data_IF_526730147451
#
_entry.id   IF_526730147451
#
_cell.length_a   1.000
_cell.length_b   1.000
_cell.length_c   1.000
_cell.angle_alpha   90.00
_cell.angle_beta   90.00
_cell.angle_gamma   90.00
#
_symmetry.space_group_name_H-M   'P 1'
#
loop_
_entity.id
_entity.type
_entity.pdbx_description
1 polymer ?
#
# COMPACT_ATOMS: atom_id res chain seq x y z
N UNK A 1 22.44 47.45 -54.42
CA UNK A 1 22.33 47.44 -52.77
C UNK A 1 22.31 45.71 -52.30
N UNK A 2 23.00 45.89 -51.43
CA UNK A 2 23.32 44.10 -51.15
C UNK A 2 22.51 43.87 -50.01
N UNK A 3 21.86 42.01 -50.73
CA UNK A 3 20.63 41.67 -49.60
C UNK A 3 21.70 41.39 -48.27
N UNK A 4 21.29 41.81 -47.15
CA UNK A 4 21.27 41.36 -45.79
C UNK A 4 21.39 39.66 -45.31
N UNK A 5 22.21 39.09 -45.32
CA UNK A 5 22.44 38.17 -44.88
C UNK A 5 21.69 37.69 -43.65
N UNK A 6 21.40 36.73 -43.23
CA UNK A 6 20.10 36.04 -42.08
C UNK A 6 21.42 35.39 -40.91
N UNK A 7 21.23 35.76 -39.94
CA UNK A 7 22.36 35.00 -38.72
C UNK A 7 22.12 33.28 -38.67
N UNK A 8 22.79 33.00 -38.77
CA UNK A 8 23.42 31.49 -38.32
C UNK A 8 22.55 31.37 -37.33
N UNK A 9 21.37 30.77 -37.07
CA UNK A 9 21.05 30.15 -35.69
C UNK A 9 21.43 29.06 -35.57
N UNK A 10 22.76 29.19 -34.65
CA UNK A 10 23.48 27.84 -33.88
C UNK A 10 22.17 27.07 -32.95
N UNK A 11 21.19 26.24 -33.46
CA UNK A 11 20.96 25.20 -32.49
C UNK A 11 21.58 23.93 -32.11
N UNK A 12 21.37 24.56 -30.35
CA UNK A 12 22.45 23.50 -29.62
C UNK A 12 21.87 22.18 -29.86
N UNK A 13 23.10 21.44 -30.36
CA UNK A 13 23.00 19.93 -30.34
C UNK A 13 22.75 19.36 -29.14
N UNK A 14 21.61 19.28 -28.83
CA UNK A 14 21.22 18.17 -27.90
C UNK A 14 22.04 16.78 -28.23
N UNK A 15 22.82 16.54 -27.36
CA UNK A 15 23.35 14.99 -27.69
C UNK A 15 22.39 14.08 -27.25
N UNK A 16 22.61 13.01 -27.83
CA UNK A 16 21.49 11.48 -27.91
C UNK A 16 21.22 11.15 -26.73
N UNK A 17 22.52 11.14 -25.21
CA UNK A 17 22.64 10.84 -24.05
C UNK A 17 21.88 11.95 -23.11
N UNK A 18 21.83 13.22 -23.30
CA UNK A 18 21.12 14.18 -22.15
C UNK A 18 19.37 13.81 -23.12
N UNK A 19 19.35 13.53 -23.61
CA UNK A 19 17.79 13.08 -24.45
C UNK A 19 17.25 11.64 -23.38
N UNK A 20 18.06 10.85 -23.67
CA UNK A 20 17.83 9.61 -23.02
C UNK A 20 17.53 9.51 -21.58
N UNK A 21 18.60 10.80 -20.92
CA UNK A 21 18.68 10.62 -19.72
C UNK A 21 17.56 11.46 -18.96
N UNK A 22 17.29 11.97 -19.88
CA UNK A 22 15.75 13.33 -19.48
C UNK A 22 14.55 12.61 -19.39
N UNK A 23 14.57 11.30 -20.29
CA UNK A 23 13.35 10.32 -20.51
C UNK A 23 13.05 9.39 -19.22
N UNK A 24 14.54 8.91 -18.95
CA UNK A 24 14.53 7.99 -17.96
C UNK A 24 14.19 8.52 -16.53
N UNK A 25 14.75 10.15 -16.18
CA UNK A 25 14.26 10.63 -15.00
C UNK A 25 12.88 11.13 -15.04
N UNK A 26 12.05 11.28 -16.19
CA UNK A 26 10.83 11.56 -16.21
C UNK A 26 10.04 10.59 -15.79
N UNK A 27 10.31 9.12 -16.34
CA UNK A 27 9.75 7.90 -16.29
C UNK A 27 9.94 7.63 -14.77
N UNK A 28 10.60 8.41 -14.05
CA UNK A 28 10.91 7.88 -12.86
C UNK A 28 10.26 8.87 -11.61
N UNK A 29 9.98 9.92 -12.41
CA UNK A 29 8.91 11.07 -11.57
C UNK A 29 7.47 10.29 -11.63
N UNK A 30 6.91 9.60 -12.97
CA UNK A 30 5.67 9.01 -13.24
C UNK A 30 5.32 8.11 -12.43
N UNK A 31 6.24 7.31 -12.04
CA UNK A 31 6.51 6.13 -10.98
C UNK A 31 6.22 6.81 -9.49
N UNK A 32 7.27 7.55 -8.96
CA UNK A 32 6.73 8.11 -7.64
C UNK A 32 5.69 9.02 -7.36
N UNK A 33 4.56 9.54 -8.45
CA UNK A 33 3.61 9.79 -8.65
C UNK A 33 2.53 9.22 -8.41
N UNK A 34 2.44 8.07 -9.18
CA UNK A 34 1.57 6.67 -9.60
C UNK A 34 1.77 6.25 -7.97
N UNK A 35 2.72 5.91 -6.99
CA UNK A 35 3.19 5.33 -5.71
C UNK A 35 2.38 6.48 -4.74
N UNK A 36 2.60 7.85 -4.97
CA UNK A 36 1.89 8.63 -3.88
C UNK A 36 0.49 8.38 -4.25
N UNK A 37 -0.20 8.41 -5.06
CA UNK A 37 -1.67 7.98 -5.52
C UNK A 37 -2.00 7.33 -4.87
N UNK A 38 -1.09 5.98 -5.06
CA UNK A 38 -1.84 4.17 -4.44
C UNK A 38 -1.61 4.32 -3.08
N UNK A 39 -0.19 4.95 -2.29
CA UNK A 39 -0.69 5.28 -1.33
C UNK A 39 -1.94 5.93 -0.58
N UNK A 40 -2.38 7.76 -1.35
CA UNK A 40 -3.31 8.18 -0.47
C UNK A 40 -4.72 7.43 -0.92
N UNK A 41 -4.89 6.70 -2.19
CA UNK A 41 -5.58 5.96 -1.90
C UNK A 41 -6.17 4.83 -1.18
N UNK A 42 -4.64 4.35 -0.68
CA UNK A 42 -5.26 3.13 0.38
C UNK A 42 -5.17 3.98 2.00
N UNK A 43 -5.11 4.80 2.06
CA UNK A 43 -5.26 5.88 3.58
C UNK A 43 -6.97 6.09 2.90
N UNK A 44 -7.55 6.74 1.80
CA UNK A 44 -9.17 6.94 1.74
C UNK A 44 -9.46 5.48 1.99
N UNK A 45 -9.47 4.61 1.12
CA UNK A 45 -10.27 3.61 1.75
C UNK A 45 -10.22 2.76 3.03
N UNK A 46 -8.90 2.94 3.72
CA UNK A 46 -9.04 1.84 5.04
C UNK A 46 -9.72 3.01 6.00
N UNK A 47 -9.06 4.61 6.11
CA UNK A 47 -9.73 5.56 7.28
C UNK A 47 -10.37 6.41 6.90
N UNK A 48 -11.05 6.83 5.83
CA UNK A 48 -12.00 7.55 5.79
C UNK A 48 -13.34 7.12 6.23
N UNK A 49 -14.45 7.52 6.47
CA UNK A 49 -15.70 7.05 7.26
C UNK A 49 -15.45 5.77 8.35
N UNK A 50 -14.44 5.14 8.94
CA UNK A 50 -14.01 4.32 9.72
C UNK A 50 -14.26 5.15 10.86
N UNK A 51 -14.79 4.66 11.92
CA UNK A 51 -14.46 5.14 13.68
C UNK A 51 -13.10 4.75 13.62
N UNK A 52 -12.35 5.99 14.54
CA UNK A 52 -11.12 6.41 14.94
C UNK A 52 -10.83 4.66 16.03
N UNK A 53 -11.08 4.67 16.83
CA UNK A 53 -11.11 3.54 17.43
C UNK A 53 -10.78 2.18 17.33
N UNK A 54 -11.23 1.61 15.73
CA UNK A 54 -10.93 0.82 15.16
C UNK A 54 -10.16 0.39 13.89
N UNK A 55 -9.80 2.06 13.68
CA UNK A 55 -8.51 2.07 12.80
C UNK A 55 -7.75 1.74 12.81
N UNK A 56 -6.34 0.74 12.23
CA UNK A 56 -5.34 -0.08 11.86
C UNK A 56 -4.20 1.03 11.85
N UNK A 57 -3.43 1.20 13.46
CA UNK A 57 -2.34 2.83 13.84
C UNK A 57 -1.40 2.00 12.68
N UNK A 58 -1.03 0.65 12.65
CA UNK A 58 0.13 0.12 12.13
C UNK A 58 0.25 0.10 10.51
N UNK A 59 -1.31 0.02 10.36
CA UNK A 59 -1.32 0.14 8.70
C UNK A 59 -1.05 2.16 8.21
N UNK A 60 -1.64 2.51 9.36
CA UNK A 60 -0.92 4.18 9.28
C UNK A 60 0.54 4.59 9.39
N UNK A 61 1.19 3.66 10.02
CA UNK A 61 2.30 3.96 10.39
C UNK A 61 3.17 3.68 8.99
N UNK A 62 2.78 2.34 8.69
CA UNK A 62 3.54 1.87 7.10
C UNK A 62 3.08 2.98 6.57
N UNK A 63 1.83 3.58 6.09
CA UNK A 63 2.23 4.68 4.84
C UNK A 63 2.63 5.07 5.22
N UNK A 64 2.87 6.20 6.20
CA UNK A 64 3.89 7.22 7.10
C UNK A 64 4.92 6.77 6.13
N UNK A 65 5.79 5.96 6.79
CA UNK A 65 7.25 5.48 6.45
C UNK A 65 7.22 5.51 5.00
N UNK A 66 6.03 4.92 4.00
CA UNK A 66 6.29 4.90 2.70
C UNK A 66 6.61 6.19 2.28
N UNK A 67 5.17 7.09 2.71
CA UNK A 67 5.51 8.55 2.42
C UNK A 67 6.81 8.98 2.20
N UNK A 68 7.53 8.90 3.40
CA UNK A 68 8.57 9.35 3.75
C UNK A 68 10.15 9.07 3.03
N UNK A 69 9.87 7.69 2.81
CA UNK A 69 10.79 6.78 1.86
C UNK A 69 10.52 7.65 0.06
N UNK A 70 9.24 8.11 -0.43
CA UNK A 70 8.78 8.71 -1.22
C UNK A 70 9.20 9.76 -1.39
N UNK A 71 9.59 10.76 -0.53
CA UNK A 71 10.01 11.77 0.12
C UNK A 71 11.60 12.15 -0.08
N UNK A 72 12.14 10.82 0.29
CA UNK A 72 13.68 11.08 0.28
C UNK A 72 14.46 10.58 -1.46
N UNK A 73 13.53 9.46 -1.76
CA UNK A 73 13.60 9.24 -3.55
C UNK A 73 13.42 10.69 -4.02
N UNK A 74 12.70 11.07 -4.30
CA UNK A 74 12.31 12.84 -4.56
C UNK A 74 13.17 13.46 -4.65
N UNK A 75 13.40 13.50 -3.19
CA UNK A 75 15.22 14.37 -2.87
C UNK A 75 16.37 14.27 -3.75
N UNK A 76 16.59 12.38 -4.31
CA UNK A 76 17.82 12.15 -4.43
C UNK A 76 17.57 12.37 -6.06
N UNK A 77 16.01 12.41 -6.92
CA UNK A 77 16.28 12.78 -8.20
C UNK A 77 16.13 14.20 -8.73
N UNK A 78 16.17 15.02 -7.29
CA UNK A 78 16.14 16.17 -7.51
C UNK A 78 17.35 16.81 -8.06
N UNK A 79 18.69 16.23 -7.05
CA UNK A 79 20.03 16.85 -7.19
C UNK A 79 20.31 16.72 -8.98
N UNK A 80 20.96 17.66 -9.80
CA UNK A 80 21.68 17.91 -11.11
C UNK A 80 20.47 17.20 -12.11
N UNK A 81 19.07 17.44 -11.80
CA UNK A 81 17.85 17.70 -12.74
C UNK A 81 17.61 18.88 -13.30
N UNK A 82 17.30 19.14 -14.36
CA UNK A 82 17.13 20.27 -15.31
C UNK A 82 15.55 20.83 -14.33
N UNK A 83 15.50 22.01 -14.55
CA UNK A 83 14.37 23.19 -14.09
C UNK A 83 13.14 22.28 -13.88
N UNK A 84 12.59 22.16 -15.13
CA UNK A 84 11.42 21.73 -15.44
C UNK A 84 10.84 20.33 -14.54
N UNK A 85 12.37 19.46 -14.23
CA UNK A 85 12.14 18.26 -13.42
C UNK A 85 12.29 18.51 -11.92
N UNK A 86 13.09 19.63 -11.71
CA UNK A 86 13.14 20.39 -10.57
C UNK A 86 11.53 20.92 -9.79
N UNK A 87 10.85 21.34 -10.32
CA UNK A 87 9.73 21.82 -10.22
C UNK A 87 8.55 20.64 -9.96
N UNK A 88 8.63 19.40 -11.00
CA UNK A 88 7.88 18.48 -10.77
C UNK A 88 8.02 17.70 -9.62
N UNK A 89 9.19 17.31 -9.11
CA UNK A 89 9.55 17.10 -7.61
C UNK A 89 9.07 17.78 -6.66
N UNK A 90 9.53 19.35 -6.62
CA UNK A 90 8.84 20.36 -5.50
C UNK A 90 7.58 20.18 -5.59
N UNK A 91 6.91 19.74 -6.58
CA UNK A 91 5.39 19.73 -6.38
C UNK A 91 5.17 18.70 -5.80
N UNK A 92 5.12 17.20 -6.15
CA UNK A 92 5.37 15.83 -5.70
C UNK A 92 5.76 16.29 -4.35
N UNK A 93 6.92 16.40 -3.79
CA UNK A 93 6.92 16.85 -2.61
C UNK A 93 6.26 17.67 -1.30
N UNK A 94 5.53 19.14 -2.18
CA UNK A 94 5.08 19.97 -1.22
C UNK A 94 3.70 19.11 -1.02
N UNK A 95 3.53 18.30 -1.88
CA UNK A 95 1.89 17.08 -1.89
C UNK A 95 2.00 15.81 -0.71
N UNK A 96 3.51 15.31 -0.71
CA UNK A 96 3.74 14.22 -0.25
C UNK A 96 4.01 14.92 1.88
N UNK A 97 4.37 16.06 1.67
CA UNK A 97 4.22 17.18 3.06
C UNK A 97 2.90 17.29 3.92
N UNK A 98 2.16 17.55 2.97
CA UNK A 98 0.64 17.75 3.49
C UNK A 98 -0.18 16.23 3.39
N UNK A 99 0.16 15.49 2.94
CA UNK A 99 0.03 13.93 3.48
C UNK A 99 0.67 13.35 4.60
N UNK A 100 2.04 13.98 4.92
CA UNK A 100 2.37 13.44 6.32
C UNK A 100 1.53 14.14 7.09
N UNK A 101 1.55 15.43 7.02
CA UNK A 101 0.80 16.31 8.64
C UNK A 101 -0.58 15.46 8.62
N UNK A 102 -1.17 15.26 7.78
CA UNK A 102 -2.81 14.88 7.83
C UNK A 102 -2.59 13.71 8.59
N UNK A 103 -1.32 12.21 7.79
CA UNK A 103 -1.88 10.82 8.75
C UNK A 103 -1.00 11.07 9.88
N UNK A 104 0.26 11.68 10.72
CA UNK A 104 0.64 11.71 11.48
C UNK A 104 -0.40 12.12 12.58
N UNK A 105 -1.21 13.80 11.93
CA UNK A 105 -2.21 14.02 12.98
C UNK A 105 -3.14 13.13 13.27
N UNK A 106 -3.56 12.24 12.55
CA UNK A 106 -4.76 11.28 12.33
C UNK A 106 -4.54 9.91 12.94
N UNK A 107 -3.07 9.67 13.46
CA UNK A 107 -2.47 8.46 14.30
C UNK A 107 -2.49 9.04 15.33
N UNK A 108 -2.32 10.37 16.09
CA UNK A 108 -2.12 10.88 17.47
C UNK A 108 -3.81 11.45 17.86
N UNK A 109 -4.95 11.27 16.74
CA UNK A 109 -5.77 11.49 17.45
C UNK A 109 -6.52 9.95 17.54
N UNK A 110 -6.17 8.93 16.25
CA UNK A 110 -6.52 7.70 16.80
C UNK A 110 -6.32 7.47 18.36
N UNK A 111 -4.99 7.22 18.65
CA UNK A 111 -4.20 7.07 20.03
C UNK A 111 -4.66 8.11 20.93
N UNK A 112 -5.57 8.82 20.81
CA UNK A 112 -5.85 9.76 21.26
C UNK A 112 -7.28 8.93 22.06
N UNK A 113 -7.48 8.73 21.13
CA UNK A 113 -9.53 8.52 20.97
C UNK A 113 -9.58 6.92 21.86
N UNK A 114 -8.55 6.17 21.57
CA UNK A 114 -8.56 4.85 22.08
C UNK A 114 -8.45 4.84 23.64
N UNK A 115 -7.07 5.66 23.92
CA UNK A 115 -7.27 6.02 25.20
C UNK A 115 -8.01 6.53 26.33
N UNK A 116 -9.17 7.28 25.73
CA UNK A 116 -9.99 8.31 26.19
C UNK A 116 -11.64 7.57 26.28
N UNK A 117 -11.38 6.35 25.38
CA UNK A 117 -12.93 5.36 25.43
C UNK A 117 -12.84 4.34 26.42
N UNK A 118 -14.28 4.54 27.16
CA UNK A 118 -14.51 3.35 28.32
C UNK A 118 -14.17 1.71 27.89
N UNK A 119 -14.33 1.17 28.94
CA UNK A 119 -13.87 -0.32 28.59
C UNK A 119 -14.73 -1.27 28.40
N UNK A 120 -16.47 -0.44 28.35
CA UNK A 120 -17.16 -1.75 27.77
C UNK A 120 -17.57 -1.23 26.03
N UNK A 121 -17.10 -0.35 25.74
CA UNK A 121 -16.97 0.44 24.04
C UNK A 121 -15.55 -0.46 24.08
N UNK A 122 -14.72 -0.28 24.49
CA UNK A 122 -13.21 -1.08 24.45
C UNK A 122 -13.56 -2.87 24.07
N UNK A 123 -13.51 -3.34 25.02
CA UNK A 123 -14.18 -4.66 24.59
C UNK A 123 -15.00 -4.72 22.82
N UNK A 124 -16.17 -4.27 22.52
CA UNK A 124 -16.54 -4.01 21.29
C UNK A 124 -15.74 -4.03 20.09
N UNK A 125 -15.10 -2.79 20.06
CA UNK A 125 -13.83 -2.64 19.34
C UNK A 125 -12.86 -3.33 19.02
N UNK A 126 -12.62 -3.91 20.11
CA UNK A 126 -11.22 -4.74 20.22
C UNK A 126 -11.66 -6.22 19.36
N UNK A 127 -12.86 -6.50 19.64
CA UNK A 127 -13.16 -7.62 18.56
C UNK A 127 -13.56 -7.32 17.23
N UNK A 128 -13.72 -6.15 17.01
CA UNK A 128 -14.05 -5.63 15.28
C UNK A 128 -12.33 -5.56 14.60
N UNK A 129 -11.22 -5.21 15.73
CA UNK A 129 -10.07 -5.06 15.50
C UNK A 129 -9.19 -6.87 15.28
N UNK A 130 -10.13 -7.52 15.83
CA UNK A 130 -9.68 -8.87 15.48
C UNK A 130 -10.20 -9.25 14.30
N UNK A 131 -11.41 -9.04 14.10
CA UNK A 131 -11.70 -9.59 12.83
C UNK A 131 -11.54 -9.11 11.24
N UNK A 132 -11.07 -7.42 11.41
CA UNK A 132 -10.21 -6.81 10.50
C UNK A 132 -8.86 -7.80 10.37
N UNK A 133 -8.08 -8.00 11.33
CA UNK A 133 -6.42 -8.59 11.44
C UNK A 133 -7.23 -10.13 10.75
N UNK A 134 -8.16 -10.85 10.98
CA UNK A 134 -8.45 -11.74 10.36
C UNK A 134 -9.05 -11.85 8.60
N UNK A 135 -9.42 -10.89 8.48
CA UNK A 135 -9.73 -10.71 7.12
C UNK A 135 -8.71 -10.44 6.26
N UNK A 136 -7.48 -9.20 6.72
CA UNK A 136 -6.18 -9.07 5.98
C UNK A 136 -5.97 -10.55 6.23
N UNK A 137 -5.63 -11.11 6.66
CA UNK A 137 -4.84 -12.66 6.53
C UNK A 137 -5.93 -13.42 5.51
N UNK A 138 -6.85 -13.54 5.62
CA UNK A 138 -8.13 -14.76 4.66
C UNK A 138 -7.66 -13.68 2.96
N UNK A 139 -7.61 -12.24 2.68
CA UNK A 139 -7.52 -11.92 1.75
C UNK A 139 -6.08 -11.80 1.32
N UNK A 140 -5.27 -11.79 1.86
CA UNK A 140 -3.99 -11.61 1.30
C UNK A 140 -3.28 -13.19 1.33
N UNK A 141 -3.58 -14.12 2.22
CA UNK A 141 -2.38 -15.00 2.04
C UNK A 141 -3.14 -16.63 2.01
N UNK A 142 -4.56 -16.58 2.97
CA UNK A 142 -5.07 -17.73 2.40
C UNK A 142 -5.44 -18.13 0.57
N UNK A 143 -4.81 -19.83 0.24
CA UNK A 143 -4.92 -19.36 -0.84
C UNK A 143 -3.60 -19.24 -1.80
N UNK A 144 -2.75 -18.48 -1.51
CA UNK A 144 -1.88 -17.91 -2.27
C UNK A 144 -0.32 -18.37 -1.85
N UNK A 145 0.39 -18.43 -2.93
CA UNK A 145 1.58 -18.90 -3.02
C UNK A 145 2.52 -18.26 -2.05
N UNK A 146 3.51 -19.27 -1.34
CA UNK A 146 4.46 -18.37 -0.25
C UNK A 146 5.19 -17.09 -0.56
N UNK A 147 5.69 -17.67 -1.73
CA UNK A 147 6.53 -16.73 -2.79
C UNK A 147 6.13 -15.60 -3.17
N UNK A 148 4.24 -15.52 -3.01
CA UNK A 148 3.71 -14.47 -3.42
C UNK A 148 3.35 -13.30 -2.14
N UNK A 149 3.29 -14.13 -0.90
CA UNK A 149 3.04 -13.24 0.15
C UNK A 149 4.38 -12.21 0.63
N UNK A 150 3.68 -11.27 0.88
CA UNK A 150 4.73 -10.16 1.99
C UNK A 150 4.86 -10.30 3.20
N UNK A 151 5.99 -11.00 3.67
CA UNK A 151 6.46 -11.06 4.82
C UNK A 151 5.32 -9.68 5.67
N UNK A 152 6.37 -9.34 5.31
CA UNK A 152 6.09 -7.63 6.41
C UNK A 152 4.77 -7.29 6.58
N UNK A 153 3.52 -7.92 5.83
CA UNK A 153 2.58 -7.85 5.79
C UNK A 153 1.71 -8.81 6.94
N UNK A 154 2.24 -9.70 7.18
CA UNK A 154 2.26 -10.71 7.93
C UNK A 154 2.58 -10.75 9.59
N UNK A 155 3.80 -9.98 9.54
CA UNK A 155 4.31 -9.41 10.49
C UNK A 155 3.08 -8.13 11.41
N UNK A 156 2.90 -7.12 10.46
CA UNK A 156 1.99 -6.14 10.87
C UNK A 156 1.10 -6.83 11.68
N UNK A 157 0.19 -8.11 10.60
CA UNK A 157 -0.98 -8.68 11.15
C UNK A 157 -0.56 -9.20 13.01
N UNK A 158 0.37 -10.07 12.75
CA UNK A 158 0.98 -10.35 14.24
C UNK A 158 1.25 -9.22 15.21
N UNK A 159 2.08 -8.25 14.63
CA UNK A 159 2.06 -7.04 16.14
C UNK A 159 0.96 -6.40 16.26
N UNK A 160 -0.13 -6.28 15.74
CA UNK A 160 -1.68 -5.99 15.35
C UNK A 160 -2.03 -6.64 16.41
N UNK A 161 -2.03 -7.99 16.51
CA UNK A 161 -3.11 -8.80 17.51
C UNK A 161 -2.05 -9.56 18.91
N UNK A 162 -0.67 -8.93 18.52
CA UNK A 162 0.10 -8.74 20.20
C UNK A 162 -0.72 -7.23 20.75
N UNK A 163 -0.42 -6.45 20.02
CA UNK A 163 -1.07 -5.75 20.35
C UNK A 163 -2.37 -5.69 21.39
N UNK A 164 -3.18 -5.97 20.33
CA UNK A 164 -4.93 -6.50 21.30
C UNK A 164 -4.53 -7.21 22.43
N UNK A 165 -3.99 -8.62 22.14
CA UNK A 165 -3.59 -9.43 23.50
C UNK A 165 -3.62 -8.50 24.51
N UNK A 166 -2.40 -7.10 24.49
CA UNK A 166 -2.07 -6.68 25.15
C UNK A 166 -3.21 -5.60 26.57
N UNK A 167 -3.87 -5.26 25.22
CA UNK A 167 -5.15 -4.63 25.99
C UNK A 167 -6.07 -5.64 26.75
N UNK A 168 -6.49 -6.98 25.95
CA UNK A 168 -7.29 -7.78 26.00
C UNK A 168 -6.83 -8.40 28.10
N UNK A 169 -5.73 -8.43 28.39
CA UNK A 169 -4.87 -8.98 29.37
C UNK A 169 -4.61 -7.62 30.49
N UNK A 170 -4.77 -6.39 30.00
CA UNK A 170 -5.24 -5.43 30.90
C UNK A 170 -6.09 -5.76 31.94
N UNK A 171 -5.52 -5.64 33.48
CA UNK A 171 -6.15 -6.48 34.13
C UNK A 171 -7.64 -5.47 34.62
N UNK A 172 -7.77 -3.78 34.46
CA UNK A 172 -8.92 -3.49 34.16
C UNK A 172 -9.87 -3.45 33.85
N UNK A 173 -9.69 -4.95 32.97
CA UNK A 173 -11.06 -5.85 32.27
C UNK A 173 -11.84 -6.94 32.96
N UNK A 174 -10.33 -6.99 34.41
CA UNK A 174 -11.37 -8.35 35.62
C UNK A 174 -12.51 -7.92 35.86
N UNK A 175 -12.47 -6.47 35.86
CA UNK A 175 -13.95 -5.92 36.69
C UNK A 175 -15.21 -6.14 35.80
N UNK A 176 -15.11 -6.18 34.64
CA UNK A 176 -16.16 -6.13 33.72
C UNK A 176 -16.75 -7.69 33.40
N UNK A 177 -18.17 -7.82 33.96
CA UNK A 177 -19.30 -9.09 33.53
C UNK A 177 -19.50 -9.25 32.22
N UNK A 178 -18.40 -9.39 31.51
CA UNK A 178 -18.61 -10.00 29.96
C UNK A 178 -19.44 -11.20 29.65
N UNK A 179 -19.91 -11.83 29.98
CA UNK A 179 -20.29 -13.07 30.24
C UNK A 179 -19.06 -14.05 29.35
N UNK A 180 -17.56 -13.57 29.44
CA UNK A 180 -16.55 -14.32 28.99
C UNK A 180 -16.03 -14.26 27.52
N UNK A 181 -16.82 -13.13 27.28
CA UNK A 181 -16.33 -12.85 25.61
C UNK A 181 -14.99 -12.28 25.50
N UNK A 182 -14.25 -11.80 26.33
CA UNK A 182 -12.76 -11.52 26.56
C UNK A 182 -11.84 -12.70 26.65
N UNK A 183 -12.40 -13.80 27.45
CA UNK A 183 -11.70 -15.21 27.71
C UNK A 183 -11.53 -15.28 26.16
N UNK A 184 -12.39 -15.49 25.65
CA UNK A 184 -12.81 -16.42 23.96
C UNK A 184 -11.87 -15.67 23.60
N UNK A 185 -11.98 -14.20 23.37
CA UNK A 185 -11.31 -13.19 22.00
C UNK A 185 -9.92 -13.48 22.39
N UNK A 186 -9.59 -14.01 23.54
CA UNK A 186 -7.92 -13.63 23.83
C UNK A 186 -7.23 -15.29 23.68
N UNK A 187 -8.47 -16.78 24.01
CA UNK A 187 -7.32 -17.35 23.67
C UNK A 187 -7.51 -17.17 22.00
N UNK A 188 -8.52 -16.75 21.29
CA UNK A 188 -8.68 -16.81 19.75
C UNK A 188 -7.46 -16.29 19.35
N UNK A 189 -7.34 -15.31 20.17
CA UNK A 189 -5.96 -14.03 19.50
C UNK A 189 -4.36 -15.17 19.74
N UNK A 190 -4.16 -15.90 20.72
CA UNK A 190 -3.06 -16.64 21.24
C UNK A 190 -3.05 -17.80 19.99
N UNK A 191 -4.30 -18.42 20.02
CA UNK A 191 -4.03 -19.67 19.24
C UNK A 191 -3.77 -19.24 17.78
N UNK A 192 -4.14 -18.33 16.91
CA UNK A 192 -3.68 -17.08 15.86
C UNK A 192 -2.11 -17.12 16.02
N UNK A 193 -1.71 -16.31 17.19
CA UNK A 193 -0.40 -15.63 17.02
C UNK A 193 0.71 -17.03 17.01
N UNK A 194 0.07 -17.69 17.60
CA UNK A 194 1.01 -19.22 17.45
C UNK A 194 1.00 -19.23 15.81
N UNK A 195 0.01 -19.33 15.58
CA UNK A 195 -0.17 -20.17 13.82
C UNK A 195 0.23 -19.02 13.10
N UNK A 196 -0.14 -18.26 13.14
CA UNK A 196 0.95 -16.74 12.09
C UNK A 196 1.84 -16.52 12.18
N UNK A 197 2.70 -16.73 13.46
CA UNK A 197 4.09 -16.97 13.56
C UNK A 197 5.06 -18.11 12.59
N UNK A 198 4.66 -19.02 12.93
CA UNK A 198 4.96 -20.37 12.32
C UNK A 198 4.72 -20.16 10.50
N UNK A 199 3.54 -19.26 10.12
CA UNK A 199 3.33 -19.10 9.04
C UNK A 199 4.34 -18.37 8.41
N UNK A 200 4.59 -16.96 9.60
CA UNK A 200 6.15 -16.48 8.64
C UNK A 200 7.10 -16.92 8.69
N UNK A 201 7.86 -17.62 9.28
CA UNK A 201 9.09 -18.45 9.35
C UNK A 201 8.97 -19.46 8.21
N UNK A 202 8.10 -20.07 7.96
CA UNK A 202 7.89 -20.87 6.59
C UNK A 202 7.96 -19.58 5.12
N UNK A 203 7.29 -18.58 5.33
CA UNK A 203 7.54 -17.64 4.13
C UNK A 203 8.91 -17.32 3.77
N UNK A 204 9.21 -17.23 5.51
CA UNK A 204 10.81 -16.36 5.51
C UNK A 204 11.63 -17.38 4.73
N UNK A 205 11.59 -18.44 5.10
CA UNK A 205 12.42 -19.90 4.82
C UNK A 205 12.37 -19.98 2.92
N UNK A 206 10.98 -19.80 3.04
CA UNK A 206 10.92 -20.04 1.41
C UNK A 206 11.31 -19.23 0.65
N UNK A 207 11.39 -17.74 0.60
CA UNK A 207 11.82 -16.76 0.39
C UNK A 207 13.15 -16.94 0.43
N UNK A 208 13.75 -17.28 1.06
CA UNK A 208 15.67 -17.75 1.41
C UNK A 208 16.06 -18.63 0.68
N UNK A 209 15.27 -19.81 0.49
CA UNK A 209 15.64 -21.38 -0.60
C UNK A 209 15.39 -20.56 -1.61
N UNK A 210 14.80 -19.82 -2.23
CA UNK A 210 14.64 -19.65 -3.21
C UNK A 210 15.13 -19.04 -4.09
N UNK A 211 15.24 -19.12 -5.59
CA UNK A 211 16.45 -17.97 -6.80
C UNK A 211 15.15 -16.78 -6.68
N UNK A 212 15.85 -15.60 -6.91
CA UNK A 212 15.53 -13.95 -7.22
C UNK A 212 14.52 -14.67 -8.54
N UNK A 213 14.89 -15.09 -9.56
CA UNK A 213 14.38 -15.60 -10.71
C UNK A 213 12.79 -15.93 -10.20
N UNK A 214 12.58 -17.29 -9.28
CA UNK A 214 11.43 -18.37 -9.19
C UNK A 214 10.43 -16.72 -8.12
N UNK A 215 10.91 -15.78 -7.14
CA UNK A 215 10.10 -15.09 -6.85
C UNK A 215 9.32 -14.29 -7.94
N UNK A 216 10.57 -13.57 -8.77
CA UNK A 216 10.12 -13.04 -9.87
C UNK A 216 8.97 -13.49 -10.72
N UNK A 217 8.98 -15.04 -10.65
CA UNK A 217 8.17 -15.29 -11.69
C UNK A 217 6.83 -15.67 -10.89
N UNK A 218 6.76 -15.97 -9.42
CA UNK A 218 6.08 -16.09 -8.32
C UNK A 218 5.17 -15.02 -8.41
N UNK A 219 5.93 -13.47 -8.18
CA UNK A 219 5.60 -12.39 -8.10
C UNK A 219 4.35 -11.84 -9.46
N UNK A 220 4.92 -12.10 -10.92
CA UNK A 220 4.38 -11.93 -11.82
C UNK A 220 2.91 -12.90 -12.18
N UNK A 221 3.29 -13.83 -11.43
CA UNK A 221 1.95 -15.20 -11.49
C UNK A 221 0.98 -14.46 -10.65
N UNK A 222 0.76 -14.17 -9.35
CA UNK A 222 0.08 -13.72 -8.71
C UNK A 222 -0.39 -12.61 -9.39
N UNK A 223 0.09 -11.63 -9.89
CA UNK A 223 -0.24 -10.24 -9.95
C UNK A 223 -1.25 -10.79 -11.51
N UNK A 224 -0.76 -11.51 -12.50
CA UNK A 224 -1.97 -11.86 -13.21
C UNK A 224 -2.62 -12.51 -12.97
N UNK A 225 -3.25 -13.52 -11.72
CA UNK A 225 -4.56 -13.87 -11.18
C UNK A 225 -5.32 -12.89 -10.87
N UNK A 226 -4.58 -11.84 -9.97
CA UNK A 226 -5.35 -10.57 -9.69
C UNK A 226 -5.90 -10.05 -10.54
N UNK A 227 -5.42 -9.82 -12.12
CA UNK A 227 -5.86 -8.99 -12.98
C UNK A 227 -7.03 -10.07 -14.10
N UNK A 228 -6.88 -11.44 -13.52
CA UNK A 228 -7.86 -11.71 -14.34
C UNK A 228 -8.91 -11.87 -13.60
N UNK A 229 -8.86 -11.69 -12.24
CA UNK A 229 -10.19 -11.63 -11.35
C UNK A 229 -10.56 -10.04 -11.44
N UNK A 230 -9.89 -9.36 -11.53
CA UNK A 230 -10.81 -7.66 -12.13
C UNK A 230 -11.65 -7.89 -13.48
N UNK A 231 -10.73 -8.38 -14.59
CA UNK A 231 -11.27 -8.61 -15.93
C UNK A 231 -12.90 -9.32 -15.55
N UNK A 232 -13.11 -10.51 -15.03
CA UNK A 232 -14.26 -11.21 -14.71
C UNK A 232 -14.84 -10.34 -14.20
N UNK A 233 -14.95 -9.73 -13.11
CA UNK A 233 -16.11 -9.35 -12.03
C UNK A 233 -16.27 -8.19 -12.42
N UNK A 234 -15.11 -7.09 -12.91
CA UNK A 234 -15.44 -5.69 -13.30
C UNK A 234 -15.70 -4.95 -14.44
N UNK A 235 -14.52 -5.73 -15.84
CA UNK A 235 -14.23 -4.82 -16.99
C UNK A 235 -15.74 -5.59 -17.79
N UNK A 236 -16.28 -4.03 -18.37
CA UNK A 236 -17.73 -4.00 -18.78
C UNK A 236 -18.65 -4.13 -18.37
N UNK A 237 -18.57 -4.27 -16.76
CA UNK A 237 -19.77 -4.35 -16.17
C UNK A 237 -20.29 -3.28 -15.49
N UNK A 238 -21.34 -3.09 -15.22
CA UNK A 238 -22.15 -2.28 -14.45
C UNK A 238 -21.64 -2.05 -13.50
N UNK A 239 -21.57 -0.20 -13.41
CA UNK A 239 -21.05 0.22 -11.21
C UNK A 239 -21.56 -0.44 -10.41
N UNK A 240 -22.74 0.45 -10.60
CA UNK A 240 -23.83 -0.05 -9.33
C UNK A 240 -24.04 -1.42 -8.77
N UNK A 241 -24.14 -2.24 -9.31
CA UNK A 241 -24.45 -3.41 -9.17
C UNK A 241 -22.38 -4.31 -8.81
N UNK A 242 -21.60 -3.55 -8.66
CA UNK A 242 -20.46 -4.43 -8.42
C UNK A 242 -20.25 -4.08 -6.78
N UNK A 243 -19.52 -4.92 -6.41
CA UNK A 243 -18.69 -5.27 -5.27
C UNK A 243 -17.99 -4.88 -4.67
N UNK A 244 -17.80 -3.16 -4.29
CA UNK A 244 -16.63 -2.38 -3.57
C UNK A 244 -15.92 -2.98 -3.25
N UNK A 245 -15.86 -3.44 -1.76
CA UNK A 245 -15.13 -4.50 -0.78
C UNK A 245 -13.87 -4.93 -1.76
N UNK A 246 -14.65 -6.27 -2.65
CA UNK A 246 -14.00 -6.33 -3.44
C UNK A 246 -12.77 -6.27 -3.73
N UNK A 247 -12.97 -5.03 -4.52
CA UNK A 247 -12.40 -4.53 -5.46
C UNK A 247 -11.34 -3.94 -4.68
N UNK A 248 -11.37 -2.98 -3.94
CA UNK A 248 -10.49 -2.68 -2.31
C UNK A 248 -9.41 -3.55 -2.46
N UNK A 249 -9.76 -4.73 -1.79
CA UNK A 249 -8.99 -5.94 -1.86
C UNK A 249 -8.32 -6.43 -2.83
N UNK A 250 -8.57 -5.95 -4.40
CA UNK A 250 -7.92 -6.29 -5.60
C UNK A 250 -6.95 -5.25 -5.50
N UNK A 251 -6.70 -3.93 -4.82
CA UNK A 251 -6.34 -2.93 -5.10
C UNK A 251 -5.20 -3.30 -3.97
N UNK A 252 -5.32 -3.55 -3.08
CA UNK A 252 -4.33 -3.96 -1.58
C UNK A 252 -3.63 -5.09 -2.66
N UNK A 253 -4.01 -6.16 -2.45
CA UNK A 253 -3.18 -7.10 -2.98
C UNK A 253 -2.29 -6.80 -3.94
N UNK A 254 -2.38 -6.26 -5.09
CA UNK A 254 -1.27 -5.39 -5.74
C UNK A 254 -0.45 -4.84 -5.00
N UNK A 255 -1.11 -3.63 -4.59
CA UNK A 255 -0.22 -2.80 -3.59
C UNK A 255 0.96 -3.92 -2.91
N UNK A 256 0.18 -5.21 -2.58
CA UNK A 256 1.25 -6.06 -1.50
C UNK A 256 2.47 -6.34 -2.69
N UNK A 257 1.68 -6.84 -3.85
CA UNK A 257 2.82 -7.25 -4.65
C UNK A 257 3.57 -6.27 -5.60
N UNK A 258 3.63 -5.36 -5.63
CA UNK A 258 4.16 -3.83 -6.47
C UNK A 258 5.71 -3.61 -5.24
N UNK A 259 4.91 -3.72 -3.86
CA UNK A 259 6.23 -3.47 -2.98
C UNK A 259 7.39 -4.35 -3.24
N UNK A 260 6.58 -5.62 -3.57
CA UNK A 260 7.86 -6.87 -3.04
C UNK A 260 8.37 -6.92 -4.38
N UNK A 261 7.70 -6.35 -5.42
CA UNK A 261 8.96 -6.34 -6.71
C UNK A 261 9.45 -5.23 -6.62
N UNK A 262 9.17 -4.26 -5.84
CA UNK A 262 9.97 -2.50 -5.95
C UNK A 262 11.08 -3.21 -4.96
N UNK A 263 11.30 -4.06 -3.69
CA UNK A 263 12.09 -4.70 -2.80
C UNK A 263 12.84 -5.55 -3.56
N UNK A 264 12.59 -6.50 -4.88
CA UNK A 264 13.37 -6.98 -5.45
C UNK A 264 14.25 -6.34 -6.25
N UNK A 265 13.63 -4.95 -6.96
CA UNK A 265 14.22 -4.13 -8.13
C UNK A 265 15.61 -3.45 -7.29
N UNK A 266 15.84 -3.56 -5.76
CA UNK A 266 16.38 -2.89 -5.45
C UNK A 266 17.66 -3.72 -5.36
N UNK A 267 17.62 -4.88 -5.34
CA UNK A 267 18.35 -5.99 -5.13
C UNK A 267 18.97 -6.49 -6.75
N UNK A 268 18.27 -6.63 -7.14
CA UNK A 268 18.46 -6.85 -8.87
C UNK A 268 18.07 -6.06 -9.66
N UNK A 269 18.83 -5.87 -11.40
CA UNK A 269 18.47 -4.75 -12.06
C UNK A 269 17.92 -6.19 -13.31
N UNK A 270 16.06 -6.34 -12.98
CA UNK A 270 15.74 -7.28 -14.10
C UNK A 270 14.42 -6.71 -14.82
N UNK A 271 14.94 -7.07 -16.24
CA UNK A 271 14.04 -6.52 -16.74
C UNK A 271 12.70 -6.83 -16.91
N UNK A 272 12.35 -8.34 -16.84
CA UNK A 272 10.94 -9.15 -16.44
C UNK A 272 10.20 -8.41 -15.48
N UNK A 273 11.25 -8.14 -13.88
CA UNK A 273 10.67 -7.55 -13.08
C UNK A 273 10.62 -6.08 -13.01
N UNK A 274 11.03 -5.31 -14.08
CA UNK A 274 10.62 -4.51 -13.91
C UNK A 274 9.09 -4.05 -15.06
N UNK A 275 9.11 -4.94 -15.93
CA UNK A 275 8.20 -4.70 -16.84
C UNK A 275 6.63 -4.98 -15.79
N UNK A 276 7.11 -6.04 -14.97
CA UNK A 276 5.98 -6.89 -14.36
C UNK A 276 5.60 -5.82 -13.39
N UNK A 277 6.33 -4.57 -12.70
CA UNK A 277 6.14 -3.89 -11.55
C UNK A 277 5.44 -2.48 -12.19
N UNK A 278 5.69 -2.25 -13.52
CA UNK A 278 4.74 -1.19 -14.43
C UNK A 278 4.23 -1.50 -14.75
N UNK A 279 3.54 -2.74 -15.51
CA UNK A 279 1.91 -3.37 -15.33
C UNK A 279 1.34 -3.65 -13.90
N UNK A 280 1.77 -3.90 -13.13
CA UNK A 280 1.29 -3.95 -11.59
C UNK A 280 0.68 -2.78 -11.09
N UNK A 281 1.78 -0.99 -11.43
CA UNK A 281 1.05 0.15 -10.84
C UNK A 281 0.10 0.71 -12.07
N UNK A 282 0.28 0.49 -12.92
CA UNK A 282 -0.72 0.86 -14.26
C UNK A 282 -2.05 0.43 -13.60
N UNK A 283 -2.24 -0.91 -13.27
CA UNK A 283 -3.36 -1.50 -12.91
C UNK A 283 -4.14 -1.30 -11.60
N UNK A 284 -3.15 -0.69 -10.61
CA UNK A 284 -3.30 -0.23 -9.41
C UNK A 284 -4.17 1.31 -9.75
N UNK A 285 -3.42 1.91 -10.60
CA UNK A 285 -4.12 3.04 -11.02
C UNK A 285 -5.41 2.92 -11.94
N UNK A 286 -5.33 2.12 -12.65
CA UNK A 286 -6.59 1.98 -13.18
C UNK A 286 -7.51 1.31 -12.02
N UNK A 287 -7.69 0.47 -11.26
CA UNK A 287 -8.37 -0.06 -9.97
C UNK A 287 -9.13 0.81 -9.35
N UNK A 288 -8.07 1.66 -8.60
CA UNK A 288 -8.20 2.55 -7.59
C UNK A 288 -9.37 4.16 -8.06
N UNK A 289 -9.41 4.11 -10.17
CA UNK A 289 -10.04 5.35 -10.36
C UNK A 289 -11.80 4.34 -10.41
N UNK A 290 -11.39 2.78 -10.50
CA UNK A 290 -12.62 2.36 -10.88
C UNK A 290 -13.51 2.49 -9.65
N UNK A 291 -12.52 2.14 -8.33
CA UNK A 291 -12.98 2.34 -6.77
C UNK A 291 -13.32 3.33 -6.82
N UNK A 292 -13.19 4.38 -7.21
CA UNK A 292 -14.09 5.94 -6.92
C UNK A 292 -15.19 5.87 -7.94
N UNK A 293 -15.26 5.29 -9.02
CA UNK A 293 -16.42 5.78 -10.12
C UNK A 293 -17.28 4.92 -9.26
N UNK A 294 -17.06 3.35 -9.14
CA UNK A 294 -18.21 2.70 -8.44
C UNK A 294 -18.87 3.41 -6.94
N UNK A 295 -17.95 3.83 -5.91
CA UNK A 295 -18.13 4.21 -4.56
C UNK A 295 -19.47 5.62 -5.15
N UNK A 296 -18.67 6.43 -6.11
CA UNK A 296 -20.04 7.71 -6.45
C UNK A 296 -21.39 6.99 -7.29
N UNK A 297 -21.05 6.13 -8.19
CA UNK A 297 -22.41 5.67 -8.54
C UNK A 297 -23.47 5.25 -7.89
N UNK A 298 -23.02 4.73 -6.54
CA UNK A 298 -23.67 3.80 -5.38
C UNK A 298 -24.32 5.12 -4.45
N UNK A 299 -23.45 6.23 -4.10
CA UNK A 299 -23.98 7.62 -3.85
C UNK A 299 -25.20 8.26 -4.50
N UNK A 300 -25.26 7.95 -5.24
CA UNK A 300 -26.19 8.71 -6.59
C UNK A 300 -27.53 7.86 -6.83
N UNK A 301 -27.81 6.74 -5.86
CA UNK A 301 -28.69 5.79 -5.82
C UNK A 301 -29.77 6.06 -4.48
#
# INVERSE_FOLDING_TARGET
MPEPSQPNAIVPETTTESVEQSDRRSDRILALQREFYSIVARYNRHFAGKTRATRDLRQLDELIAHLRNLKQRGEALQEGAETIVQEQISELQTRIDAELALFEGERDAIAATRRSENLASQSAYLADRINEQFAIYRGHFAGQPRLSRRPGLLQRVIDNLQHIHDELSDPAFDALEDGGVRAANLQLVVENLQSLGRELGMIELEHQASSVGERIASLGAAANTIIQEYKHYYAGQERTTRDLPRLGLLCDQLAELALQMGEVSSLVNSQANARNLEIVQGCISLYEQEYQQIAAAKEQE
#
